data_IF_361342348563
#
_entry.id   IF_361342348563
#
_cell.length_a   1.000
_cell.length_b   1.000
_cell.length_c   1.000
_cell.angle_alpha   90.00
_cell.angle_beta   90.00
_cell.angle_gamma   90.00
#
_symmetry.space_group_name_H-M   'P 1'
#
loop_
_entity.id
_entity.type
_entity.pdbx_description
1 polymer ?
#
# COMPACT_ATOMS: atom_id res chain seq x y z
N UNK A 1 11.74 -3.04 -0.85
CA UNK A 1 10.53 -4.20 -2.07
C UNK A 1 9.11 -3.51 -1.35
N UNK A 2 9.69 -2.21 -1.03
CA UNK A 2 7.85 -1.09 -0.71
C UNK A 2 8.36 -0.53 -1.79
N UNK A 3 9.18 0.31 -1.18
CA UNK A 3 10.14 1.88 -1.47
C UNK A 3 10.59 1.03 -2.96
N UNK A 4 10.25 1.16 -4.26
CA UNK A 4 11.26 0.71 -5.45
C UNK A 4 11.78 1.52 -5.88
N UNK A 5 12.01 3.08 -6.10
CA UNK A 5 12.82 3.67 -5.80
C UNK A 5 14.03 4.04 -5.15
N UNK A 6 14.20 3.35 -3.92
CA UNK A 6 15.36 3.40 -3.23
C UNK A 6 14.96 4.97 -2.20
N UNK A 7 14.27 5.84 -2.36
CA UNK A 7 14.29 7.11 -1.48
C UNK A 7 13.89 6.87 -0.25
N UNK A 8 14.00 6.16 0.52
CA UNK A 8 13.53 5.78 1.85
C UNK A 8 11.91 6.30 2.46
N UNK A 9 11.21 6.71 1.19
CA UNK A 9 9.83 6.87 1.38
C UNK A 9 8.96 6.30 0.33
N UNK A 10 7.63 6.29 1.10
CA UNK A 10 6.87 5.29 -0.39
C UNK A 10 6.17 6.55 -0.46
N UNK A 11 5.81 6.75 -2.04
CA UNK A 11 4.95 7.18 -2.68
C UNK A 11 3.57 7.06 -2.67
N UNK A 12 2.17 7.75 -3.32
CA UNK A 12 0.89 6.78 -3.43
C UNK A 12 1.18 6.20 -4.45
N UNK A 13 1.87 6.88 -5.56
CA UNK A 13 2.21 5.81 -6.89
C UNK A 13 3.05 4.24 -6.82
N UNK A 14 3.84 4.14 -5.77
CA UNK A 14 4.65 3.10 -5.32
C UNK A 14 3.51 1.91 -4.09
N UNK A 15 2.46 2.62 -3.41
CA UNK A 15 1.70 2.40 -2.62
C UNK A 15 0.53 1.50 -3.75
N UNK A 16 0.29 2.08 -4.53
CA UNK A 16 -0.53 1.61 -6.08
C UNK A 16 0.09 0.54 -6.16
N UNK A 17 1.12 0.76 -6.90
CA UNK A 17 1.92 -0.80 -7.06
C UNK A 17 2.12 -2.45 -6.40
N UNK A 18 2.27 -1.76 -4.77
CA UNK A 18 2.13 -2.65 -3.75
C UNK A 18 1.13 -3.02 -3.28
N UNK A 19 -0.02 -2.45 -3.47
CA UNK A 19 -1.81 -2.76 -3.24
C UNK A 19 -1.98 -3.83 -4.72
N UNK A 20 -1.96 -3.29 -5.88
CA UNK A 20 -1.85 -4.04 -7.03
C UNK A 20 -1.41 -5.46 -7.16
N UNK A 21 0.34 -5.10 -6.61
CA UNK A 21 1.01 -6.71 -6.37
C UNK A 21 0.32 -7.26 -5.72
N UNK A 22 -0.13 -7.50 -3.94
CA UNK A 22 -0.47 -8.18 -3.51
C UNK A 22 -2.08 -8.58 -3.95
N UNK A 23 -2.69 -8.02 -4.40
CA UNK A 23 -3.61 -8.30 -5.09
C UNK A 23 -3.66 -9.58 -6.42
N UNK A 24 -2.84 -9.26 -7.27
CA UNK A 24 -2.48 -10.29 -7.54
C UNK A 24 -1.81 -11.81 -7.58
N UNK A 25 -0.97 -11.14 -6.34
CA UNK A 25 0.04 -12.19 -5.46
C UNK A 25 -0.74 -13.25 -4.84
N UNK A 26 -2.40 -12.60 -3.94
CA UNK A 26 -3.84 -13.19 -3.55
C UNK A 26 -4.42 -14.21 -4.80
N UNK A 27 -4.16 -14.03 -5.53
CA UNK A 27 -5.31 -14.58 -6.60
C UNK A 27 -6.77 -13.89 -6.93
N UNK A 28 -6.96 -13.48 -6.11
CA UNK A 28 -8.13 -12.68 -6.50
C UNK A 28 -8.69 -12.12 -7.56
N UNK A 29 -8.32 -12.72 -8.77
CA UNK A 29 -9.14 -12.11 -10.13
C UNK A 29 -8.92 -10.45 -10.77
N UNK A 30 -7.47 -10.11 -10.18
CA UNK A 30 -7.20 -9.07 -10.66
C UNK A 30 -7.31 -8.80 -12.26
N UNK A 31 -7.83 -9.40 -12.85
CA UNK A 31 -8.02 -9.39 -14.50
C UNK A 31 -9.54 -8.85 -14.46
N UNK A 32 -10.16 -8.29 -13.71
CA UNK A 32 -11.70 -7.97 -13.84
C UNK A 32 -11.45 -6.72 -12.93
N UNK A 33 -10.63 -6.74 -12.01
CA UNK A 33 -10.94 -4.55 -11.28
C UNK A 33 -10.17 -3.64 -11.92
N UNK A 34 -10.64 -2.17 -12.31
CA UNK A 34 -10.42 -1.60 -12.49
C UNK A 34 -9.15 -1.47 -12.36
N UNK A 35 -8.21 -0.68 -12.73
CA UNK A 35 -6.71 -0.10 -11.76
C UNK A 35 -7.58 1.16 -11.03
N UNK A 36 -8.20 2.03 -11.47
CA UNK A 36 -8.84 2.49 -10.43
C UNK A 36 -9.00 2.19 -9.20
N UNK A 37 -9.89 1.21 -9.19
CA UNK A 37 -10.01 0.40 -7.65
C UNK A 37 -8.77 0.09 -6.18
N UNK A 38 -7.63 -0.17 -7.01
CA UNK A 38 -6.53 -0.22 -6.37
C UNK A 38 -5.60 0.74 -6.08
N UNK A 39 -6.04 1.80 -7.25
CA UNK A 39 -5.47 3.33 -7.01
C UNK A 39 -6.05 4.21 -5.76
N UNK A 40 -7.75 3.98 -6.01
CA UNK A 40 -8.54 4.92 -5.20
C UNK A 40 -8.18 4.20 -3.84
N UNK A 41 -8.65 2.87 -3.22
CA UNK A 41 -8.05 2.12 -2.11
C UNK A 41 -6.58 2.30 -1.69
N UNK A 42 -5.70 2.63 -2.35
CA UNK A 42 -4.19 3.01 -2.15
C UNK A 42 -4.11 4.86 -1.91
N UNK A 43 -4.78 5.15 -2.10
CA UNK A 43 -5.25 6.96 -1.99
C UNK A 43 -5.78 6.41 -0.63
N UNK A 44 -6.89 6.58 -0.57
CA UNK A 44 -7.39 6.66 0.62
C UNK A 44 -6.70 6.00 1.97
N UNK A 45 -6.15 4.80 2.03
CA UNK A 45 -4.79 4.17 3.08
C UNK A 45 -4.28 4.96 2.78
N UNK A 46 -3.58 5.55 1.72
CA UNK A 46 -2.48 6.81 1.91
C UNK A 46 -2.30 7.98 3.02
N UNK A 47 -3.10 8.62 2.52
CA UNK A 47 -4.41 9.43 3.42
C UNK A 47 -4.86 10.03 4.64
N UNK A 48 -4.72 7.88 5.30
CA UNK A 48 -5.14 7.49 6.61
C UNK A 48 -3.32 7.30 6.64
N UNK A 49 -2.50 7.19 6.34
CA UNK A 49 -1.28 6.85 7.21
C UNK A 49 -0.34 8.26 7.30
N UNK A 50 -0.64 9.02 5.91
CA UNK A 50 -0.18 10.16 5.85
C UNK A 50 -0.38 11.26 6.76
N UNK A 51 0.07 11.17 8.16
CA UNK A 51 -0.41 11.97 9.10
C UNK A 51 0.21 13.77 9.24
N UNK A 52 1.25 13.77 8.33
CA UNK A 52 1.79 14.94 8.13
C UNK A 52 1.21 15.70 6.93
N UNK A 53 0.48 14.96 6.04
CA UNK A 53 -0.04 15.43 4.72
C UNK A 53 0.86 15.63 3.73
N UNK A 54 2.43 15.40 3.41
CA UNK A 54 3.14 15.65 2.72
C UNK A 54 3.63 14.81 1.32
N UNK A 55 2.80 13.81 1.43
CA UNK A 55 2.73 13.39 -0.19
C UNK A 55 3.45 11.90 0.10
N UNK A 56 4.03 11.64 1.17
CA UNK A 56 5.39 10.89 1.09
C UNK A 56 4.84 10.00 2.58
N UNK A 57 4.89 8.52 2.30
CA UNK A 57 4.99 7.79 3.91
C UNK A 57 6.53 7.27 4.27
N UNK A 58 7.03 8.07 5.40
CA UNK A 58 8.04 7.30 6.05
C UNK A 58 8.18 6.16 6.55
N UNK A 59 9.13 5.29 6.43
CA UNK A 59 8.94 4.08 7.38
C UNK A 59 7.96 4.19 8.65
N UNK A 60 7.61 5.29 9.64
CA UNK A 60 7.06 4.88 10.89
C UNK A 60 5.75 5.30 10.43
N UNK A 61 5.49 5.87 9.10
CA UNK A 61 3.84 6.48 8.86
C UNK A 61 3.92 4.87 8.32
N UNK A 62 4.30 4.24 7.75
CA UNK A 62 4.14 3.27 6.65
C UNK A 62 4.07 2.09 7.81
N UNK A 63 4.57 1.67 8.57
CA UNK A 63 4.47 1.01 9.69
C UNK A 63 3.03 1.21 10.40
N UNK A 64 3.28 2.31 10.98
CA UNK A 64 1.77 2.19 12.05
C UNK A 64 0.41 2.18 10.60
N UNK A 65 0.32 2.91 9.64
CA UNK A 65 -0.10 2.51 8.75
C UNK A 65 -0.48 0.79 8.30
N UNK A 66 0.08 0.25 8.26
CA UNK A 66 0.17 -0.74 8.32
C UNK A 66 -0.54 -1.70 9.20
N UNK A 67 0.14 -1.38 10.55
CA UNK A 67 -0.62 -1.61 11.85
C UNK A 67 -2.51 -1.31 12.07
N UNK A 68 -2.60 -0.31 11.46
CA UNK A 68 -4.28 0.40 11.81
C UNK A 68 -4.93 -0.46 10.12
N UNK A 69 -4.60 -0.86 9.17
CA UNK A 69 -5.47 -1.18 8.49
C UNK A 69 -4.91 -2.86 8.48
N UNK A 70 -6.02 -3.57 8.75
CA UNK A 70 -5.12 -5.40 9.24
C UNK A 70 -5.55 -6.10 7.52
N UNK A 71 -5.91 -5.12 6.64
CA UNK A 71 -6.28 -5.98 5.23
C UNK A 71 -4.41 -6.06 4.98
N UNK A 72 -3.99 -4.70 4.90
CA UNK A 72 -2.53 -4.53 4.47
C UNK A 72 -1.54 -4.93 5.19
N UNK A 73 -1.90 -5.53 6.80
CA UNK A 73 -0.45 -6.24 7.84
C UNK A 73 -0.92 -7.90 7.71
N UNK A 74 -1.76 -8.28 6.99
CA UNK A 74 -2.16 -9.84 6.33
C UNK A 74 -1.48 -9.99 5.63
N UNK A 75 -1.46 -9.08 4.61
CA UNK A 75 -1.37 -9.07 3.08
C UNK A 75 0.76 -8.96 3.50
N UNK A 76 1.49 -8.39 4.37
CA UNK A 76 2.49 -7.64 4.22
C UNK A 76 3.12 -8.47 4.92
N UNK A 77 2.67 -9.55 6.43
CA UNK A 77 2.94 -10.88 6.49
C UNK A 77 2.74 -12.22 6.38
N UNK A 78 3.91 -12.65 5.49
CA UNK A 78 4.16 -13.62 5.11
C UNK A 78 4.10 -14.90 6.09
N UNK A 79 3.06 -15.57 6.80
CA UNK A 79 2.99 -16.24 7.95
C UNK A 79 2.96 -16.49 9.06
N UNK A 80 1.76 -16.88 9.10
CA UNK A 80 1.30 -17.54 10.62
C UNK A 80 1.70 -19.29 10.27
#
# INVERSE_FOLDING_TARGET
MYDVDGNGVIDVSEMTKIVQAIYDMLGTNSASRPADSAEERAKAIFSKMDENNDGNLTQEEFLKGCLLDEELSKMLTPGA
#
